data_IF_077169579050
#
_entry.id   IF_077169579050
#
_cell.length_a   1.000
_cell.length_b   1.000
_cell.length_c   1.000
_cell.angle_alpha   90.00
_cell.angle_beta   90.00
_cell.angle_gamma   90.00
#
_symmetry.space_group_name_H-M   'P 1'
#
loop_
_entity.id
_entity.type
_entity.pdbx_description
1 polymer ?
#
# COMPACT_ATOMS: atom_id res chain seq x y z
N UNK A 1 20.41 -9.36 9.85
CA UNK A 1 19.82 -8.42 8.53
C UNK A 1 19.16 -6.95 8.68
N UNK A 2 19.31 -5.81 8.44
CA UNK A 2 18.38 -4.62 8.35
C UNK A 2 17.30 -5.00 7.56
N UNK A 3 15.92 -4.81 7.82
CA UNK A 3 14.90 -5.01 7.29
C UNK A 3 14.91 -4.28 6.32
N UNK A 4 14.29 -4.54 5.05
CA UNK A 4 14.08 -3.22 4.12
C UNK A 4 12.79 -3.24 3.29
N UNK A 5 12.24 -2.02 3.25
CA UNK A 5 11.01 -1.90 2.71
C UNK A 5 10.95 -0.98 1.74
N UNK A 6 10.04 -1.25 0.81
CA UNK A 6 9.95 -0.61 -0.97
C UNK A 6 8.59 0.49 -0.64
N UNK A 7 8.73 1.25 -0.88
CA UNK A 7 7.34 2.24 -1.25
C UNK A 7 7.59 3.03 -2.31
N UNK A 8 6.59 2.19 -3.23
CA UNK A 8 6.67 3.15 -4.87
C UNK A 8 5.05 3.69 -4.92
N UNK A 9 5.15 4.97 -5.60
CA UNK A 9 4.17 6.05 -5.29
C UNK A 9 3.75 6.21 -6.94
N UNK A 10 3.23 7.59 -6.75
CA UNK A 10 2.83 8.09 -8.14
C UNK A 10 2.56 9.84 -8.05
N UNK A 11 3.61 9.86 -9.58
CA UNK A 11 2.79 11.46 -9.37
C UNK A 11 1.66 11.70 -9.96
N UNK A 12 0.77 10.87 -10.84
CA UNK A 12 -0.92 11.06 -10.78
C UNK A 12 -1.25 11.49 -9.48
N UNK A 13 -0.89 10.63 -8.12
CA UNK A 13 -1.78 10.71 -6.99
C UNK A 13 -1.72 11.97 -6.92
N UNK A 14 -3.14 12.56 -6.23
CA UNK A 14 -2.92 13.90 -5.69
C UNK A 14 -3.29 14.23 -3.96
N UNK A 15 -2.36 13.22 -3.33
CA UNK A 15 -1.95 13.15 -1.89
C UNK A 15 -0.27 12.26 -1.95
N UNK A 16 0.56 13.22 -1.35
CA UNK A 16 1.59 12.58 -1.04
C UNK A 16 1.47 11.35 0.04
N UNK A 17 1.32 10.52 -0.34
CA UNK A 17 0.85 9.18 0.81
C UNK A 17 2.28 8.93 0.39
N UNK A 18 3.23 8.82 -0.31
CA UNK A 18 4.24 8.10 0.44
C UNK A 18 5.51 8.90 1.18
N UNK A 19 5.34 9.99 0.93
CA UNK A 19 6.15 10.69 2.54
C UNK A 19 5.16 10.19 3.78
N UNK A 20 3.66 9.49 3.53
CA UNK A 20 3.20 9.20 4.75
C UNK A 20 3.70 8.15 5.31
N UNK A 21 3.84 7.02 4.37
CA UNK A 21 4.26 5.69 4.90
C UNK A 21 5.36 5.42 5.06
N UNK A 22 6.48 6.56 4.48
CA UNK A 22 8.01 6.46 5.11
C UNK A 22 8.08 6.88 6.59
N UNK A 23 7.25 8.08 6.90
CA UNK A 23 6.97 8.53 8.37
C UNK A 23 6.93 7.32 9.26
N UNK A 24 5.43 6.72 8.71
CA UNK A 24 4.87 5.45 9.78
C UNK A 24 6.02 4.35 9.80
N UNK A 25 6.13 4.09 8.68
CA UNK A 25 7.72 2.78 8.68
C UNK A 25 8.65 3.11 9.43
N UNK A 26 9.65 4.63 9.45
CA UNK A 26 10.40 4.63 10.18
C UNK A 26 9.94 4.91 11.79
N UNK A 27 8.94 5.67 12.26
CA UNK A 27 8.36 5.16 12.84
C UNK A 27 7.91 3.71 14.28
N UNK A 28 7.81 2.41 13.50
CA UNK A 28 7.50 1.36 13.60
C UNK A 28 9.04 0.62 13.68
N UNK A 29 10.04 0.56 12.40
CA UNK A 29 10.90 0.12 12.48
C UNK A 29 11.69 1.35 12.25
N UNK A 30 12.60 2.28 13.48
CA UNK A 30 13.87 2.67 13.33
C UNK A 30 15.37 2.71 12.45
N UNK A 31 15.42 1.33 12.82
CA UNK A 31 16.36 0.88 11.92
C UNK A 31 16.62 0.21 10.56
N UNK A 32 15.39 0.29 10.18
CA UNK A 32 15.46 -0.18 8.82
C UNK A 32 15.63 0.35 7.82
N UNK A 33 15.92 -0.31 6.69
CA UNK A 33 16.31 0.27 4.93
C UNK A 33 15.61 1.03 4.68
N UNK A 34 15.11 2.04 4.03
CA UNK A 34 13.45 2.08 3.10
C UNK A 34 14.26 3.04 1.65
N UNK A 35 13.73 2.31 0.77
CA UNK A 35 13.88 2.70 -0.60
C UNK A 35 12.61 3.08 -0.91
N UNK A 36 12.36 4.54 -1.61
CA UNK A 36 11.37 5.03 -2.24
C UNK A 36 11.77 5.19 -3.87
N UNK A 37 10.69 4.70 -5.04
CA UNK A 37 10.17 4.98 -5.91
C UNK A 37 9.26 5.33 -6.71
N UNK A 38 9.46 6.91 -6.95
CA UNK A 38 8.61 7.05 -7.45
C UNK A 38 8.18 7.22 -9.46
N UNK A 39 6.93 6.44 -10.06
CA UNK A 39 6.54 6.44 -11.06
C UNK A 39 5.30 7.13 -11.60
N UNK A 40 5.34 7.38 -13.43
CA UNK A 40 3.97 8.35 -13.56
C UNK A 40 2.59 8.03 -13.02
N UNK A 41 2.38 6.91 -13.09
CA UNK A 41 0.85 6.37 -12.45
C UNK A 41 0.82 4.46 -12.07
N UNK A 42 -0.46 4.26 -11.88
CA UNK A 42 -0.63 3.56 -11.38
C UNK A 42 -0.29 1.96 -12.23
N UNK A 43 -0.19 2.06 -13.70
CA UNK A 43 0.33 0.76 -14.46
C UNK A 43 1.77 0.67 -14.80
N UNK A 44 2.44 1.23 -14.38
CA UNK A 44 4.27 1.58 -13.55
C UNK A 44 4.61 0.84 -12.06
N UNK A 45 3.16 0.62 -11.14
CA UNK A 45 3.46 0.47 -9.63
C UNK A 45 3.59 -1.26 -9.93
N UNK A 46 3.62 -2.26 -10.75
CA UNK A 46 4.30 -3.61 -11.39
C UNK A 46 5.48 -3.58 -10.93
N UNK A 47 6.03 -2.86 -12.19
CA UNK A 47 7.49 -3.53 -12.32
C UNK A 47 7.89 -2.76 -11.10
N UNK A 48 7.35 -1.44 -10.69
CA UNK A 48 8.35 -0.96 -9.61
C UNK A 48 8.44 -1.52 -8.19
N UNK A 49 7.32 -2.49 -8.02
CA UNK A 49 7.01 -2.75 -7.21
C UNK A 49 8.33 -4.50 -7.09
N UNK A 50 7.98 -5.40 -8.31
CA UNK A 50 9.07 -6.02 -8.69
C UNK A 50 10.55 -5.66 -8.43
N UNK A 51 11.11 -4.67 -8.98
CA UNK A 51 12.30 -4.09 -9.20
C UNK A 51 12.77 -3.70 -7.85
N UNK A 52 11.69 -3.04 -6.46
CA UNK A 52 12.12 -2.56 -5.36
C UNK A 52 12.33 -4.35 -4.75
N UNK A 53 11.80 -5.19 -5.07
CA UNK A 53 11.12 -6.47 -3.80
C UNK A 53 13.07 -7.14 -4.99
N UNK A 54 13.84 -7.37 -5.73
CA UNK A 54 14.76 -7.46 -6.71
C UNK A 54 16.16 -6.88 -5.92
N UNK A 55 15.63 -5.68 -5.75
CA UNK A 55 16.89 -4.80 -4.91
C UNK A 55 16.74 -5.42 -3.10
N UNK A 56 16.11 -6.14 -3.02
CA UNK A 56 16.17 -6.99 -1.92
C UNK A 56 15.39 -6.32 -0.72
N UNK A 57 14.21 -5.58 -1.28
CA UNK A 57 13.28 -4.97 -0.29
C UNK A 57 12.41 -6.65 0.30
N UNK A 58 12.07 -6.26 1.62
CA UNK A 58 11.30 -7.53 2.37
C UNK A 58 9.68 -7.59 1.87
N UNK A 59 9.55 -6.46 1.64
CA UNK A 59 7.95 -6.25 1.45
C UNK A 59 7.83 -4.38 0.89
N UNK A 60 7.22 -4.38 0.42
CA UNK A 60 6.33 -3.32 -0.90
C UNK A 60 5.48 -2.66 -0.64
N UNK A 61 4.83 -1.65 0.12
CA UNK A 61 4.10 -0.66 -0.17
C UNK A 61 3.39 0.09 -1.14
N UNK A 62 2.38 -0.05 -2.13
CA UNK A 62 2.42 0.63 -3.38
C UNK A 62 1.19 1.67 -3.36
N UNK A 63 1.48 2.83 -3.63
CA UNK A 63 0.48 4.31 -3.38
C UNK A 63 -0.06 4.72 -5.00
N UNK A 64 -1.04 4.37 -5.28
CA UNK A 64 -2.07 4.70 -6.32
C UNK A 64 -3.16 5.49 -5.66
N UNK A 65 -3.09 6.00 -7.41
CA UNK A 65 -4.52 6.91 -7.33
C UNK A 65 -5.48 6.89 -8.94
N UNK A 66 -6.18 6.71 -8.80
CA UNK A 66 -7.78 6.18 -9.66
C UNK A 66 -8.63 7.18 -9.55
N UNK A 67 -8.84 7.64 -11.15
CA UNK A 67 -9.63 8.67 -11.28
C UNK A 67 -11.06 7.99 -11.36
N UNK A 68 -11.96 8.99 -11.59
CA UNK A 68 -13.60 8.55 -11.87
C UNK A 68 -13.99 7.84 -12.85
N UNK A 69 -13.38 7.56 -13.75
CA UNK A 69 -14.06 7.26 -15.03
C UNK A 69 -13.67 5.72 -14.99
N UNK A 70 -14.62 4.92 -15.75
CA UNK A 70 -14.61 3.66 -15.64
C UNK A 70 -13.35 2.76 -16.10
N UNK A 71 -12.86 3.52 -17.34
CA UNK A 71 -11.10 3.69 -17.81
C UNK A 71 -10.55 3.24 -16.90
N UNK A 72 -10.36 4.12 -15.70
CA UNK A 72 -9.51 4.51 -14.41
C UNK A 72 -9.46 3.80 -14.08
N UNK A 73 -10.90 2.78 -13.78
CA UNK A 73 -11.10 1.56 -13.05
C UNK A 73 -11.02 -0.16 -13.89
N UNK A 74 -10.43 0.62 -15.03
CA UNK A 74 -10.19 -0.91 -15.81
C UNK A 74 -8.58 -1.39 -16.01
N UNK A 75 -7.98 0.41 -15.65
CA UNK A 75 -6.42 0.37 -15.24
C UNK A 75 -6.06 0.12 -14.04
N UNK A 76 -6.86 -0.01 -13.38
CA UNK A 76 -6.39 -0.15 -11.55
C UNK A 76 -6.70 -1.97 -12.07
N UNK A 77 -7.84 -2.17 -13.03
CA UNK A 77 -7.91 -4.07 -12.50
C UNK A 77 -6.65 -4.43 -13.19
N UNK A 78 -5.76 -3.90 -14.58
CA UNK A 78 -4.89 -4.00 -14.75
C UNK A 78 -3.71 -4.57 -13.78
N UNK A 79 -3.36 -2.89 -13.41
CA UNK A 79 -2.40 -2.87 -12.43
C UNK A 79 -2.30 -3.81 -11.48
N UNK A 80 -3.70 -4.36 -10.70
CA UNK A 80 -3.67 -5.15 -9.14
C UNK A 80 -3.34 -6.87 -9.91
N UNK A 81 -3.72 -7.08 -11.18
CA UNK A 81 -3.06 -8.39 -11.63
C UNK A 81 -2.06 -8.41 -11.89
N UNK A 82 -1.24 -7.36 -12.36
CA UNK A 82 0.04 -6.86 -12.33
C UNK A 82 0.60 -7.11 -11.06
N UNK A 83 0.07 -6.37 -9.85
CA UNK A 83 0.34 -6.47 -7.97
C UNK A 83 0.95 -8.04 -8.09
N UNK A 84 -0.78 -8.47 -8.22
CA UNK A 84 -0.74 -10.29 -7.93
C UNK A 84 0.50 -11.08 -8.09
N UNK A 85 0.64 -10.74 -9.31
CA UNK A 85 1.19 -11.56 -10.05
C UNK A 85 2.75 -11.52 -10.05
N UNK A 86 3.29 -10.09 -9.17
CA UNK A 86 4.66 -9.59 -8.65
C UNK A 86 4.61 -10.31 -7.03
N UNK A 87 3.74 -10.26 -6.37
CA UNK A 87 3.68 -11.26 -5.08
C UNK A 87 4.33 -12.48 -5.41
N UNK A 88 3.11 -13.29 -6.06
CA UNK A 88 3.43 -14.61 -6.92
C UNK A 88 4.79 -15.08 -7.01
N UNK A 89 4.99 -13.96 -7.76
CA UNK A 89 6.41 -14.86 -8.47
C UNK A 89 7.91 -14.34 -7.35
N UNK A 90 7.43 -13.44 -6.22
CA UNK A 90 8.75 -13.32 -5.57
C UNK A 90 8.47 -13.77 -4.17
N UNK A 91 7.23 -14.48 -3.99
CA UNK A 91 6.95 -14.79 -2.56
C UNK A 91 6.72 -13.68 -1.24
N UNK A 92 6.78 -12.15 -1.88
CA UNK A 92 6.93 -11.47 -1.11
C UNK A 92 5.35 -10.27 -1.22
N UNK A 93 5.16 -10.02 0.34
CA UNK A 93 4.07 -9.08 0.28
C UNK A 93 4.43 -7.94 -0.46
N UNK A 94 3.58 -7.22 -1.65
CA UNK A 94 2.90 -6.08 -2.04
C UNK A 94 1.80 -5.44 -1.45
N UNK A 95 1.69 -4.96 -0.72
CA UNK A 95 0.66 -3.96 0.39
C UNK A 95 -0.06 -2.95 -0.61
N UNK A 96 -1.14 -3.24 -1.60
CA UNK A 96 -1.92 -2.58 -2.27
C UNK A 96 -2.57 -1.33 -1.85
N UNK A 97 -2.00 -0.27 -2.21
CA UNK A 97 -2.87 1.27 -1.58
C UNK A 97 -3.44 2.16 -2.31
N UNK A 98 -4.27 1.86 -3.39
CA UNK A 98 -5.05 2.54 -4.05
C UNK A 98 -6.19 3.38 -3.91
N UNK A 99 -6.13 4.66 -4.07
CA UNK A 99 -7.37 5.54 -3.73
C UNK A 99 -8.19 6.01 -4.99
N UNK A 100 -9.12 5.64 -5.20
CA UNK A 100 -10.01 6.02 -6.13
C UNK A 100 -11.36 7.42 -5.70
N UNK A 101 -11.15 8.59 -7.05
CA UNK A 101 -12.01 9.61 -6.68
C UNK A 101 -13.57 9.59 -6.25
N UNK A 102 -13.83 8.42 -6.64
CA UNK A 102 -15.20 8.26 -6.43
C UNK A 102 -15.83 7.71 -4.65
N UNK A 103 -14.33 7.24 -3.74
CA UNK A 103 -14.99 6.86 -2.92
C UNK A 103 -15.59 8.23 -2.04
N UNK A 104 -15.25 9.64 -2.40
CA UNK A 104 -15.84 10.92 -1.34
C UNK A 104 -16.01 11.69 -2.38
N UNK A 105 -17.46 12.52 -2.31
CA UNK A 105 -17.57 13.68 -2.86
C UNK A 105 -16.73 14.97 -2.61
N UNK A 106 -16.18 15.30 -1.76
CA UNK A 106 -15.11 15.86 -1.76
C UNK A 106 -13.41 15.62 -1.62
N UNK A 107 -12.95 16.79 -1.57
CA UNK A 107 -11.16 16.07 -1.64
C UNK A 107 -10.84 16.08 -0.67
N UNK A 108 -11.70 17.36 0.89
CA UNK A 108 -10.96 16.76 1.92
C UNK A 108 -10.95 15.04 2.33
N UNK A 109 -12.09 14.70 2.57
CA UNK A 109 -12.73 13.50 2.77
C UNK A 109 -11.99 12.61 2.21
N UNK A 110 -11.80 12.28 0.62
CA UNK A 110 -10.16 11.88 -0.07
C UNK A 110 -8.95 12.18 0.52
N UNK A 111 -8.73 13.26 0.92
CA UNK A 111 -7.35 13.46 1.44
C UNK A 111 -7.12 12.85 2.60
N UNK A 112 -8.56 12.49 3.43
CA UNK A 112 -8.45 11.98 4.94
C UNK A 112 -8.46 10.60 4.73
N UNK A 113 -9.27 9.97 3.79
CA UNK A 113 -9.29 8.40 3.42
C UNK A 113 -7.60 8.28 2.51
N UNK A 114 -6.81 9.01 2.16
CA UNK A 114 -5.96 8.41 1.55
C UNK A 114 -4.50 8.59 2.75
N UNK A 115 -4.63 9.33 4.06
CA UNK A 115 -4.11 10.04 4.88
C UNK A 115 -3.88 8.32 5.79
N UNK A 116 -5.27 8.58 6.05
CA UNK A 116 -5.37 7.01 7.02
C UNK A 116 -5.50 5.50 6.38
N UNK A 117 -5.74 5.44 5.24
CA UNK A 117 -5.41 4.29 4.28
C UNK A 117 -3.61 4.17 4.01
N UNK A 118 -2.88 5.19 3.95
CA UNK A 118 -1.51 5.02 3.69
C UNK A 118 -0.52 4.71 5.13
N UNK A 119 -1.28 5.29 6.15
CA UNK A 119 -1.05 5.02 7.52
C UNK A 119 -1.19 3.78 7.87
N UNK A 120 -2.78 2.80 8.06
CA UNK A 120 -2.76 1.85 8.34
C UNK A 120 -1.87 0.50 8.06
N UNK A 121 -2.08 0.71 6.41
CA UNK A 121 -1.49 -0.18 5.52
C UNK A 121 0.25 0.04 5.82
N UNK A 122 0.63 0.77 5.92
CA UNK A 122 2.55 1.15 6.28
C UNK A 122 2.77 0.21 7.71
N UNK A 123 1.49 0.24 8.55
CA UNK A 123 1.56 -0.51 9.86
C UNK A 123 1.52 -1.64 9.45
N UNK A 124 0.57 -2.29 8.63
CA UNK A 124 0.42 -3.65 8.41
C UNK A 124 1.79 -4.12 7.72
N UNK A 125 2.11 -3.41 6.85
CA UNK A 125 3.65 -4.23 6.11
C UNK A 125 4.70 -3.74 7.13
N UNK A 126 4.81 -3.33 7.63
CA UNK A 126 6.22 -3.44 9.07
C UNK A 126 5.50 -5.09 9.76
N UNK A 127 4.15 -4.84 10.39
CA UNK A 127 4.16 -6.27 11.07
C UNK A 127 3.89 -7.02 10.13
N UNK A 128 3.89 -7.78 9.07
CA UNK A 128 3.95 -8.58 8.34
C UNK A 128 5.54 -9.02 8.17
N UNK A 129 6.23 -7.91 8.13
CA UNK A 129 7.64 -8.03 7.94
C UNK A 129 8.28 -8.37 9.09
N UNK A 130 7.82 -8.09 10.20
CA UNK A 130 8.84 -8.56 11.31
C UNK A 130 8.53 -9.30 12.25
N UNK A 131 6.84 -9.40 11.99
CA UNK A 131 6.31 -10.37 12.83
C UNK A 131 6.15 -11.80 12.20
N UNK A 132 5.90 -11.93 10.76
CA UNK A 132 5.68 -12.74 9.68
C UNK A 132 4.19 -13.27 9.36
N UNK A 133 3.88 -14.60 9.16
CA UNK A 133 2.78 -14.80 8.77
C UNK A 133 1.65 -14.91 10.06
N UNK A 134 2.00 -14.94 11.42
CA UNK A 134 1.04 -15.07 12.74
C UNK A 134 1.05 -12.97 13.22
N UNK A 135 1.56 -12.50 12.28
CA UNK A 135 1.45 -10.86 12.86
C UNK A 135 0.13 -10.10 13.23
N UNK A 136 -0.91 -11.04 11.97
CA UNK A 136 -2.44 -10.91 11.95
C UNK A 136 -3.47 -11.60 12.58
N UNK A 137 -2.64 -12.89 12.84
CA UNK A 137 -3.77 -13.75 13.24
C UNK A 137 -4.59 -13.57 14.67
N UNK A 138 -4.19 -12.82 15.20
CA UNK A 138 -5.51 -12.38 16.21
C UNK A 138 -6.40 -11.29 16.19
N UNK A 139 -6.63 -10.61 14.71
CA UNK A 139 -7.68 -9.85 14.27
C UNK A 139 -8.04 -10.56 13.45
N UNK A 140 -7.86 -11.85 13.22
CA UNK A 140 -9.16 -12.63 11.95
C UNK A 140 -10.06 -12.79 12.55
N UNK A 141 -11.04 -12.40 11.70
CA UNK A 141 -12.62 -12.39 11.89
C UNK A 141 -12.84 -10.91 12.61
N UNK A 142 -12.02 -9.95 12.75
CA UNK A 142 -12.54 -8.81 13.45
C UNK A 142 -12.60 -7.79 12.75
N UNK A 143 -13.19 -7.79 11.36
CA UNK A 143 -13.98 -6.43 10.63
C UNK A 143 -12.87 -4.69 10.37
N UNK A 144 -11.30 -5.16 10.48
CA UNK A 144 -10.73 -4.30 10.54
C UNK A 144 -10.88 -3.45 9.19
N UNK A 145 -10.69 -2.15 9.45
CA UNK A 145 -11.06 -1.84 7.48
C UNK A 145 -10.11 -0.12 7.85
N UNK A 146 -9.52 -0.10 6.69
CA UNK A 146 -8.61 1.41 6.16
C UNK A 146 -8.85 1.92 5.32
N UNK A 147 -9.50 3.49 5.92
CA UNK A 147 -9.95 4.44 5.00
C UNK A 147 -11.47 4.95 5.59
N UNK A 148 -11.74 3.97 6.51
CA UNK A 148 -12.88 4.30 7.38
C UNK A 148 -13.32 3.26 8.67
N UNK A 149 -14.50 3.53 9.15
CA UNK A 149 -14.74 2.74 10.75
C UNK A 149 -14.40 1.49 10.39
N UNK A 150 -13.85 0.61 11.56
CA UNK A 150 -14.02 -0.88 11.68
C UNK A 150 -15.81 -1.70 11.21
N UNK A 151 -15.43 -2.26 10.88
CA UNK A 151 -16.99 -3.12 10.14
C UNK A 151 -17.60 -3.48 11.57
N UNK A 152 -16.32 -3.71 12.21
CA UNK A 152 -16.61 -4.83 13.87
C UNK A 152 -16.52 -6.77 12.98
N UNK A 153 -16.75 -7.58 14.37
CA UNK A 153 -17.12 -8.58 13.88
C UNK A 153 -18.61 -8.92 13.73
N UNK A 154 -18.80 -10.21 12.55
CA UNK A 154 -20.34 -10.53 12.74
C UNK A 154 -20.18 -12.01 13.43
N UNK A 155 -20.91 -12.52 14.42
CA UNK A 155 -21.22 -13.72 15.06
C UNK A 155 -21.72 -14.82 14.18
#
# INVERSE_FOLDING_TARGET
MTRKYGIADTTFSRVDMGSIAYKVIRSEDDEAEIIRYTVPGIKDLPVASKRLLDEGCDGVITLGWVGKTILDKYSYLATSIGLIMVQILTSKHVIDVTVHEDEADDEEKLKEIAIDRATKHAKNLVKLVKEGKNALTKYAGKGLRQGYNNAGEID
#
